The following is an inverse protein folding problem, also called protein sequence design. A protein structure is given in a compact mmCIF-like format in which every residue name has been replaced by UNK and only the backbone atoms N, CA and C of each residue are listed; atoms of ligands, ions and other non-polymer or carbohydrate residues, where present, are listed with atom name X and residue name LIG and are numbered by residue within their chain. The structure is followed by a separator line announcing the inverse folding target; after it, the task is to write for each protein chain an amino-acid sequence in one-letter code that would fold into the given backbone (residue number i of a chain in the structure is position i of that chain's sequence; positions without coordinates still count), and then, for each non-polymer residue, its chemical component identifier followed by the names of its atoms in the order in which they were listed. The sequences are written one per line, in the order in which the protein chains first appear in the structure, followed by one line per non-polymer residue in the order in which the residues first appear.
data_IF_626148644815
#
_entry.id   IF_626148644815
#
_cell.length_a   1.000
_cell.length_b   1.000
_cell.length_c   1.000
_cell.angle_alpha   90.00
_cell.angle_beta   90.00
_cell.angle_gamma   90.00
#
_symmetry.space_group_name_H-M   'P 1'
#
loop_
_entity.id
_entity.type
_entity.pdbx_description
1 polymer ?
#
# COMPACT_ATOMS: atom_id res chain seq x y z
N UNK A 1 8.88 8.62 -22.46
CA UNK A 1 10.02 7.99 -21.52
C UNK A 1 9.79 7.83 -20.41
N UNK A 2 9.97 9.52 -20.12
CA UNK A 2 10.08 9.59 -18.29
C UNK A 2 8.54 8.81 -17.63
N UNK A 3 7.67 9.35 -18.15
CA UNK A 3 6.31 8.86 -17.92
C UNK A 3 6.16 7.26 -17.53
N UNK A 4 6.80 6.57 -18.63
CA UNK A 4 6.32 5.20 -18.62
C UNK A 4 7.42 4.07 -17.72
N UNK A 5 8.36 5.17 -17.78
CA UNK A 5 9.42 4.98 -16.44
C UNK A 5 8.80 4.79 -15.05
N UNK A 6 8.57 5.92 -14.52
CA UNK A 6 7.34 6.16 -13.14
C UNK A 6 6.23 5.24 -13.84
N UNK A 7 5.34 5.43 -14.51
CA UNK A 7 4.54 3.98 -13.87
C UNK A 7 5.09 2.39 -14.30
N UNK A 8 5.74 1.70 -14.50
CA UNK A 8 6.32 0.85 -15.02
C UNK A 8 6.85 0.68 -13.49
N UNK A 9 7.91 1.58 -12.81
CA UNK A 9 8.60 1.54 -11.80
C UNK A 9 7.72 1.68 -10.59
N UNK A 10 6.37 2.34 -11.07
CA UNK A 10 5.60 2.50 -9.83
C UNK A 10 4.45 1.15 -9.68
N UNK A 11 4.34 0.47 -10.88
CA UNK A 11 3.34 -0.86 -10.40
C UNK A 11 4.24 -1.76 -10.50
N UNK A 12 5.49 -1.99 -10.51
CA UNK A 12 6.46 -2.93 -9.85
C UNK A 12 6.43 -2.64 -8.38
N UNK A 13 6.68 -1.36 -8.14
CA UNK A 13 6.87 -0.99 -6.69
C UNK A 13 5.57 -1.68 -5.86
N UNK A 14 4.25 -1.04 -6.29
CA UNK A 14 3.03 -1.40 -5.94
C UNK A 14 3.16 -3.22 -5.36
N UNK A 15 3.09 -4.13 -6.55
CA UNK A 15 3.51 -5.44 -6.68
C UNK A 15 3.81 -6.04 -5.86
N UNK A 16 5.65 -5.37 -5.85
CA UNK A 16 6.42 -6.08 -4.50
C UNK A 16 6.32 -5.81 -3.46
N UNK A 17 5.84 -4.65 -3.14
CA UNK A 17 5.33 -4.57 -1.74
C UNK A 17 4.37 -4.91 -0.92
N UNK A 18 3.42 -6.34 -1.74
CA UNK A 18 2.16 -6.98 -1.19
C UNK A 18 2.84 -8.79 -0.69
N UNK A 19 4.12 -8.40 -1.07
CA UNK A 19 4.75 -9.97 -1.05
C UNK A 19 3.76 -10.93 0.12
N UNK A 20 3.26 -11.87 -0.52
CA UNK A 20 2.42 -12.52 0.93
C UNK A 20 3.39 -14.05 1.64
N UNK A 21 4.75 -14.16 1.26
CA UNK A 21 5.58 -15.13 2.21
C UNK A 21 6.26 -14.74 2.92
N UNK A 22 5.29 -14.23 4.16
CA UNK A 22 5.79 -14.55 5.26
C UNK A 22 5.93 -15.37 6.15
N UNK A 23 6.75 -15.86 6.69
CA UNK A 23 6.46 -17.67 7.85
C UNK A 23 6.22 -17.05 9.39
N UNK A 24 4.84 -17.87 9.02
CA UNK A 24 3.94 -17.48 10.16
C UNK A 24 4.51 -18.33 11.56
N UNK A 25 5.54 -19.45 11.45
CA UNK A 25 6.45 -20.11 12.52
C UNK A 25 7.65 -19.29 12.76
N UNK A 26 8.40 -18.15 11.82
CA UNK A 26 10.10 -17.82 12.02
C UNK A 26 9.76 -17.52 13.90
N UNK A 27 10.67 -17.30 14.35
CA UNK A 27 11.60 -17.35 15.67
C UNK A 27 10.81 -15.54 16.06
N UNK A 28 9.66 -15.22 16.86
CA UNK A 28 9.20 -14.78 17.65
C UNK A 28 10.51 -13.29 18.41
N UNK A 29 11.74 -14.06 18.10
CA UNK A 29 12.58 -12.86 19.12
C UNK A 29 13.09 -11.90 18.05
N UNK A 30 13.30 -10.67 18.91
CA UNK A 30 13.64 -9.27 18.33
C UNK A 30 13.96 -9.05 16.93
N UNK A 31 15.38 -10.54 16.71
CA UNK A 31 15.84 -10.56 15.70
C UNK A 31 14.91 -11.11 14.54
N UNK A 32 14.45 -11.90 14.79
CA UNK A 32 13.46 -13.13 13.89
C UNK A 32 12.85 -11.65 13.18
N UNK A 33 12.15 -10.89 14.28
CA UNK A 33 10.64 -9.88 13.76
C UNK A 33 11.51 -9.19 12.75
N UNK A 34 12.36 -8.45 12.77
CA UNK A 34 13.25 -7.44 12.39
C UNK A 34 13.31 -7.58 10.89
N UNK A 35 14.15 -9.22 11.13
CA UNK A 35 14.54 -9.85 9.54
C UNK A 35 14.09 -10.92 8.90
N UNK A 36 13.10 -11.47 9.76
CA UNK A 36 12.55 -12.51 9.16
C UNK A 36 11.14 -12.25 8.50
N UNK A 37 10.57 -11.55 9.32
CA UNK A 37 9.23 -10.64 9.38
C UNK A 37 8.63 -10.01 8.40
N UNK A 38 7.71 -10.04 7.73
CA UNK A 38 7.06 -8.77 6.42
C UNK A 38 6.97 -7.54 6.84
N UNK A 39 6.94 -7.59 8.05
CA UNK A 39 6.32 -6.05 9.47
C UNK A 39 8.15 -5.73 9.05
N UNK A 40 8.70 -6.27 9.37
CA UNK A 40 9.92 -5.76 9.08
C UNK A 40 10.63 -5.24 7.99
N UNK A 41 10.50 -5.76 6.71
CA UNK A 41 10.63 -5.78 5.96
C UNK A 41 9.97 -4.78 4.77
N UNK A 42 8.77 -4.43 5.19
CA UNK A 42 7.71 -2.98 5.25
C UNK A 42 8.38 -2.06 5.94
N UNK A 43 8.98 -2.35 7.35
CA UNK A 43 9.37 -0.99 7.83
C UNK A 43 10.72 -0.61 7.08
N UNK A 44 11.40 -1.16 6.53
CA UNK A 44 12.26 -0.93 6.02
C UNK A 44 12.67 -0.24 4.57
N UNK A 45 11.49 -0.92 3.66
CA UNK A 45 11.24 -0.58 2.86
C UNK A 45 10.49 0.57 2.36
N UNK A 46 10.22 1.28 3.29
CA UNK A 46 9.36 2.53 3.93
C UNK A 46 10.94 3.54 4.10
N UNK A 47 11.46 3.63 4.88
CA UNK A 47 12.46 4.07 5.51
C UNK A 47 13.72 4.24 4.06
N UNK A 48 13.79 3.27 3.97
CA UNK A 48 14.91 3.25 2.23
C UNK A 48 13.81 4.04 1.04
N UNK A 49 12.47 4.11 0.64
CA UNK A 49 11.71 5.04 -0.25
C UNK A 49 11.86 6.21 -0.01
N UNK A 50 11.20 6.76 1.67
CA UNK A 50 11.71 8.19 2.31
C UNK A 50 12.70 8.72 2.10
N UNK A 51 13.87 7.57 2.53
CA UNK A 51 14.87 8.04 2.59
C UNK A 51 15.92 8.89 1.11
N UNK A 52 15.61 7.61 -0.02
CA UNK A 52 15.90 7.95 -1.35
C UNK A 52 15.08 8.98 -1.72
N UNK A 53 14.28 8.68 -1.57
CA UNK A 53 13.29 10.37 -2.12
C UNK A 53 13.54 11.53 -1.01
N UNK A 54 14.42 10.98 0.05
CA UNK A 54 15.20 12.54 1.01
C UNK A 54 16.49 12.95 -0.06
N UNK A 55 17.39 12.16 0.15
CA UNK A 55 18.95 11.83 -0.10
C UNK A 55 19.61 11.79 -1.72
N UNK A 56 19.01 11.09 -2.52
CA UNK A 56 19.27 10.51 -4.01
C UNK A 56 18.73 11.62 -4.89
N UNK A 57 19.66 12.80 -5.58
CA UNK A 57 19.00 13.58 -6.65
C UNK A 57 19.37 13.13 -8.04
N UNK A 58 20.52 12.24 -8.46
CA UNK A 58 21.39 11.92 -9.28
C UNK A 58 20.21 11.20 -10.34
N UNK A 59 20.35 11.69 -11.54
CA UNK A 59 19.48 10.93 -12.40
C UNK A 59 20.28 9.52 -12.69
N UNK A 60 21.66 9.20 -12.62
CA UNK A 60 22.05 7.90 -12.77
C UNK A 60 22.22 7.10 -11.33
N UNK A 61 22.26 7.78 -10.45
CA UNK A 61 21.89 6.76 -9.06
C UNK A 61 20.75 5.98 -9.18
N UNK A 62 19.55 7.28 -9.51
CA UNK A 62 18.37 6.62 -9.36
C UNK A 62 17.92 5.42 -10.13
N UNK A 63 18.51 5.70 -11.44
CA UNK A 63 18.30 4.90 -12.92
C UNK A 63 19.52 3.30 -12.32
N UNK A 64 20.22 3.55 -11.69
CA UNK A 64 21.25 2.54 -11.23
C UNK A 64 20.51 1.67 -9.59
N UNK A 65 19.80 2.50 -9.04
CA UNK A 65 19.06 1.90 -8.27
C UNK A 65 17.95 1.20 -8.33
N UNK A 66 17.15 1.98 -9.36
CA UNK A 66 16.41 0.98 -10.15
C UNK A 66 16.36 -0.14 -11.00
N UNK A 67 17.49 -0.48 -11.62
CA UNK A 67 17.71 -1.40 -12.30
C UNK A 67 18.40 -2.37 -11.55
N UNK A 68 19.21 -1.97 -10.55
CA UNK A 68 19.41 -3.13 -9.13
C UNK A 68 18.37 -3.34 -8.47
N UNK A 69 17.43 -3.29 -8.58
CA UNK A 69 16.07 -3.12 -7.71
C UNK A 69 15.06 -4.13 -8.60
N UNK A 70 14.68 -3.47 -9.59
CA UNK A 70 14.37 -4.89 -10.99
C UNK A 70 14.74 -6.48 -10.64
N UNK A 71 16.38 -6.16 -11.13
CA UNK A 71 17.15 -7.42 -11.27
C UNK A 71 17.12 -8.00 -9.69
N UNK A 72 16.98 -7.53 -8.74
CA UNK A 72 16.70 -8.25 -7.25
C UNK A 72 14.96 -8.56 -7.04
N UNK A 73 14.19 -8.26 -7.51
CA UNK A 73 12.76 -8.44 -8.17
C UNK A 73 12.37 -9.50 -8.68
N UNK A 74 13.36 -9.79 -9.59
CA UNK A 74 13.64 -10.68 -10.91
C UNK A 74 14.33 -11.75 -10.20
N UNK A 75 15.07 -11.77 -9.56
CA UNK A 75 16.03 -12.79 -8.70
C UNK A 75 15.23 -13.63 -7.86
N UNK A 76 14.42 -12.77 -7.43
CA UNK A 76 13.85 -13.44 -6.07
C UNK A 76 12.73 -14.34 -6.61
N UNK A 77 11.90 -13.65 -7.79
CA UNK A 77 10.80 -14.47 -8.26
C UNK A 77 11.28 -15.86 -8.93
N UNK A 78 12.57 -15.94 -9.41
CA UNK A 78 13.33 -16.56 -10.45
C UNK A 78 13.92 -18.04 -9.85
N UNK A 79 14.93 -17.43 -8.46
CA UNK A 79 16.08 -18.25 -7.85
C UNK A 79 15.79 -18.62 -6.31
N UNK A 80 15.38 -17.68 -5.63
CA UNK A 80 15.49 -17.62 -4.51
C UNK A 80 13.93 -16.79 -3.84
N UNK A 81 12.95 -17.44 -3.70
CA UNK A 81 11.80 -16.73 -3.03
C UNK A 81 11.77 -16.07 -1.76
N UNK A 82 12.58 -14.93 -1.72
CA UNK A 82 12.41 -14.23 -0.01
C UNK A 82 11.70 -12.86 -0.63
N UNK A 83 10.61 -13.00 0.04
CA UNK A 83 9.67 -11.78 0.56
C UNK A 83 10.52 -10.67 0.96
N UNK A 84 11.44 -10.72 2.12
CA UNK A 84 11.60 -9.85 2.37
C UNK A 84 12.52 -8.67 1.39
N UNK A 85 13.25 -9.52 0.66
CA UNK A 85 14.33 -9.18 -0.29
C UNK A 85 13.48 -8.26 -1.56
N UNK A 86 12.22 -8.77 -1.85
CA UNK A 86 11.21 -8.36 -2.72
C UNK A 86 10.57 -6.88 -1.82
N UNK A 87 9.99 -6.99 -0.97
CA UNK A 87 9.75 -6.01 -0.40
C UNK A 87 10.69 -4.77 -0.29
N UNK A 88 12.10 -5.03 0.12
CA UNK A 88 12.98 -3.92 -0.12
C UNK A 88 13.15 -3.32 -1.10
N UNK A 89 13.33 -4.23 -2.34
CA UNK A 89 13.14 -3.59 -3.38
C UNK A 89 12.32 -3.15 -4.42
N UNK A 90 10.67 -3.12 -3.54
CA UNK A 90 9.75 -2.20 -3.78
C UNK A 90 9.73 -0.78 -3.46
N UNK A 91 10.31 -0.97 -2.25
CA UNK A 91 10.22 0.29 -1.69
C UNK A 91 12.13 1.42 -2.45
N UNK A 92 12.50 0.31 -2.71
CA UNK A 92 13.68 1.19 -3.76
C UNK A 92 13.24 1.99 -4.67
N UNK A 93 11.84 0.94 -5.74
CA UNK A 93 11.53 1.62 -6.59
C UNK A 93 9.98 2.33 -6.41
N UNK A 94 9.61 2.44 -5.22
CA UNK A 94 9.28 3.96 -4.92
C UNK A 94 9.76 4.77 -4.98
N UNK A 95 10.88 4.56 -3.87
CA UNK A 95 11.75 6.15 -3.49
C UNK A 95 12.11 6.66 -5.23
N UNK A 96 12.88 5.80 -5.93
CA UNK A 96 13.51 5.91 -7.28
C UNK A 96 12.22 6.97 -7.79
N UNK A 97 10.94 6.26 -8.31
CA UNK A 97 9.86 6.84 -9.02
C UNK A 97 9.49 7.56 -8.64
N UNK A 98 9.24 8.46 -7.42
CA UNK A 98 8.72 9.23 -6.78
C UNK A 98 9.35 10.66 -7.03
N UNK A 99 10.79 10.68 -6.97
CA UNK A 99 12.14 11.31 -7.01
C UNK A 99 11.77 11.96 -8.72
N UNK A 100 11.68 10.67 -9.79
CA UNK A 100 11.31 11.08 -11.48
C UNK A 100 10.29 12.35 -11.70
N UNK A 101 8.78 11.35 -10.53
CA UNK A 101 7.36 12.02 -10.82
C UNK A 101 7.41 13.46 -9.78
N UNK A 102 8.12 13.67 -9.36
CA UNK A 102 8.53 15.36 -8.63
C UNK A 102 8.04 16.62 -9.53
N UNK A 103 8.40 16.16 -11.32
CA UNK A 103 8.42 17.14 -11.95
C UNK A 103 7.23 17.81 -12.52
N UNK A 104 6.20 16.75 -12.03
CA UNK A 104 4.97 17.42 -12.28
C UNK A 104 3.60 17.00 -12.20
N UNK A 105 2.73 17.07 -11.76
CA UNK A 105 1.25 16.82 -11.10
C UNK A 105 0.94 15.65 -12.04
N UNK A 106 1.00 15.38 -13.48
CA UNK A 106 0.55 14.24 -14.21
C UNK A 106 1.52 13.04 -14.15
N UNK A 107 2.88 13.12 -13.62
CA UNK A 107 3.43 12.43 -13.41
C UNK A 107 3.56 11.69 -11.80
N UNK A 108 3.07 12.89 -11.20
CA UNK A 108 2.78 12.43 -9.49
C UNK A 108 1.32 11.75 -9.97
N UNK A 109 0.37 11.45 -10.49
CA UNK A 109 -0.82 11.31 -10.11
C UNK A 109 -0.45 9.89 -11.14
N UNK A 110 0.45 9.85 -12.30
CA UNK A 110 0.61 8.86 -12.80
C UNK A 110 1.38 7.48 -11.77
N UNK A 111 2.10 8.01 -10.71
CA UNK A 111 2.56 7.10 -10.02
C UNK A 111 1.80 6.64 -8.86
N UNK A 112 0.75 7.87 -8.60
CA UNK A 112 -0.27 7.27 -7.77
C UNK A 112 -1.36 5.96 -8.04
N UNK A 113 -0.98 6.05 -8.72
CA UNK A 113 -1.47 5.40 -10.48
C UNK A 113 -1.44 3.91 -10.25
N UNK A 114 -0.21 4.41 -10.78
CA UNK A 114 0.24 2.94 -11.19
C UNK A 114 0.83 1.98 -9.96
N UNK A 115 1.13 2.97 -8.63
CA UNK A 115 1.14 2.37 -7.57
C UNK A 115 0.09 1.32 -6.97
N UNK A 116 -1.42 2.03 -7.10
CA UNK A 116 -2.34 1.46 -6.78
C UNK A 116 -3.10 0.05 -7.51
N UNK A 117 -2.80 0.49 -8.76
CA UNK A 117 -2.65 -0.32 -9.42
C UNK A 117 -2.20 -1.55 -8.88
N UNK A 118 -0.86 -1.57 -8.96
CA UNK A 118 -0.16 -2.34 -8.73
C UNK A 118 -0.29 -3.28 -7.30
N UNK A 119 -0.82 -2.53 -6.21
CA UNK A 119 -1.30 -2.68 -4.76
C UNK A 119 -2.33 -3.16 -5.11
N UNK A 120 -3.22 -3.01 -5.65
CA UNK A 120 -5.10 -3.62 -5.90
C UNK A 120 -5.03 -5.10 -6.67
N UNK A 121 -3.47 -4.77 -7.59
CA UNK A 121 -3.99 -6.09 -8.50
C UNK A 121 -3.01 -7.18 -8.23
N UNK A 122 -2.17 -7.15 -7.29
CA UNK A 122 -1.10 -8.24 -6.74
C UNK A 122 -1.71 -9.44 -6.50
N UNK A 123 -2.82 -9.75 -5.97
CA UNK A 123 -3.41 -11.11 -5.90
C UNK A 123 -3.93 -11.59 -6.79
N UNK A 124 -4.62 -10.36 -8.09
CA UNK A 124 -5.40 -11.05 -9.11
C UNK A 124 -3.84 -11.62 -10.08
N UNK A 125 -2.63 -10.97 -9.76
CA UNK A 125 -1.43 -11.40 -10.85
C UNK A 125 -1.00 -12.50 -10.62
N UNK A 126 -1.11 -12.33 -8.66
CA UNK A 126 -0.36 -14.34 -8.05
C UNK A 126 -1.42 -15.34 -8.86
N UNK A 127 -3.15 -15.01 -8.47
CA UNK A 127 -3.94 -16.01 -9.33
C UNK A 127 -3.59 -16.77 -10.71
N UNK A 128 -2.88 -15.67 -11.42
CA UNK A 128 -2.55 -15.57 -13.20
C UNK A 128 -1.13 -16.41 -12.78
N UNK A 129 -0.06 -16.40 -12.07
CA UNK A 129 0.91 -17.28 -11.83
C UNK A 129 0.80 -18.41 -11.12
N UNK A 130 0.01 -18.67 -10.39
CA UNK A 130 -0.33 -20.14 -9.81
C UNK A 130 -1.58 -20.18 -10.16
N UNK A 131 -2.36 -20.58 -11.25
CA UNK A 131 -3.67 -21.49 -11.26
C UNK A 131 -4.06 -22.45 -10.34
N UNK A 132 -5.30 -22.33 -9.72
CA UNK A 132 -6.07 -23.22 -9.02
C UNK A 132 -6.06 -23.55 -7.59
N UNK A 133 -4.39 -23.01 -7.16
CA UNK A 133 -4.16 -23.10 -5.87
C UNK A 133 -3.69 -21.88 -4.95
N UNK A 134 -4.09 -21.40 -4.15
CA UNK A 134 -4.02 -19.98 -3.05
C UNK A 134 -2.75 -20.28 -2.54
N UNK A 135 -1.33 -18.97 -2.97
CA UNK A 135 -0.30 -18.98 -2.51
C UNK A 135 0.12 -19.08 -1.45
N UNK A 136 -1.18 -19.10 -0.32
CA UNK A 136 -1.13 -19.40 1.20
C UNK A 136 -0.75 -21.12 1.14
N UNK A 137 -0.70 -21.77 -0.01
CA UNK A 137 -0.37 -23.19 0.22
C UNK A 137 0.78 -23.57 -0.63
N UNK A 138 1.45 -22.63 -0.84
CA UNK A 138 2.84 -22.56 -1.85
C UNK A 138 3.49 -23.24 -1.16
N UNK A 139 3.63 -23.65 0.14
CA UNK A 139 4.69 -24.03 1.49
C UNK A 139 4.40 -25.46 1.30
N UNK A 140 3.12 -25.89 0.90
CA UNK A 140 2.75 -27.65 0.69
C UNK A 140 3.01 -27.52 -0.15
N UNK A 141 3.45 -27.01 -1.84
CA UNK A 141 3.49 -27.80 -2.96
C UNK A 141 4.50 -28.17 -3.36
N UNK A 142 4.44 -28.77 -4.43
CA UNK A 142 6.01 -29.12 -4.90
C UNK A 142 6.41 -28.36 -5.80
N UNK A 143 8.02 -28.17 -5.99
CA UNK A 143 8.52 -27.51 -7.25
C UNK A 143 8.00 -27.52 -8.80
N UNK A 144 7.35 -29.21 -8.95
CA UNK A 144 6.68 -28.98 -9.85
C UNK A 144 4.82 -28.40 -10.56
N UNK A 145 4.82 -28.17 -9.24
CA UNK A 145 3.10 -27.60 -8.90
C UNK A 145 3.08 -26.25 -9.48
N UNK A 146 3.99 -25.54 -8.88
CA UNK A 146 4.13 -24.18 -9.15
C UNK A 146 4.33 -23.55 -11.23
N UNK A 147 3.61 -23.01 -11.51
CA UNK A 147 3.52 -22.50 -12.72
C UNK A 147 5.38 -21.62 -13.19
N UNK A 148 5.38 -21.55 -13.95
CA UNK A 148 6.88 -20.45 -13.90
C UNK A 148 5.99 -19.23 -14.04
N UNK A 149 6.80 -18.20 -13.37
CA UNK A 149 6.20 -16.88 -13.10
C UNK A 149 6.92 -16.00 -14.24
N UNK A 150 5.29 -15.10 -15.24
CA UNK A 150 6.04 -14.77 -16.91
C UNK A 150 5.54 -13.34 -15.87
N UNK A 151 4.57 -12.83 -15.45
CA UNK A 151 4.31 -11.45 -15.28
C UNK A 151 5.01 -10.30 -14.56
N UNK A 152 5.88 -10.93 -13.61
CA UNK A 152 7.11 -10.23 -13.22
C UNK A 152 8.37 -9.89 -13.45
N UNK A 153 8.39 -11.04 -13.80
CA UNK A 153 9.98 -10.82 -14.68
C UNK A 153 10.15 -9.99 -16.19
N UNK A 154 8.60 -10.24 -17.02
CA UNK A 154 8.84 -8.86 -18.04
C UNK A 154 8.36 -7.91 -17.01
N UNK A 155 7.94 -7.66 -16.33
CA UNK A 155 7.92 -5.99 -16.08
C UNK A 155 9.27 -5.51 -15.72
N UNK A 156 10.05 -6.15 -15.00
CA UNK A 156 11.84 -6.07 -14.34
C UNK A 156 11.77 -6.14 -15.77
N UNK A 157 12.06 -6.68 -16.95
CA UNK A 157 13.27 -6.02 -18.04
C UNK A 157 12.48 -4.60 -18.47
N UNK A 158 10.63 -4.54 -18.44
CA UNK A 158 10.60 -3.48 -18.88
C UNK A 158 11.23 -2.33 -18.20
N UNK A 159 11.11 -2.35 -16.94
CA UNK A 159 11.68 -1.11 -15.80
C UNK A 159 13.22 -1.15 -16.34
N UNK A 160 13.94 -2.08 -16.45
CA UNK A 160 15.39 -1.49 -17.00
C UNK A 160 15.53 -1.07 -17.93
N UNK A 161 14.89 -1.22 -19.19
CA UNK A 161 14.77 -0.60 -20.26
C UNK A 161 14.84 0.57 -20.29
N UNK A 162 13.47 0.81 -19.51
CA UNK A 162 13.00 2.25 -19.37
C UNK A 162 14.32 2.91 -18.42
N UNK A 163 14.75 2.87 -17.30
CA UNK A 163 15.71 3.40 -16.50
C UNK A 163 16.76 3.83 -17.52
N UNK A 164 17.46 2.60 -17.91
CA UNK A 164 18.95 2.69 -19.34
C UNK A 164 18.36 4.04 -19.95
N UNK A 165 17.15 3.70 -20.41
CA UNK A 165 16.96 4.79 -21.06
C UNK A 165 16.62 6.08 -20.90
N UNK A 166 15.79 6.35 -19.38
CA UNK A 166 16.06 7.26 -18.57
C UNK A 166 17.32 7.62 -18.48
N UNK A 167 18.80 7.01 -18.12
CA UNK A 167 19.75 7.74 -17.84
C UNK A 167 20.62 8.36 -18.94
N UNK A 168 20.21 7.86 -20.18
CA UNK A 168 20.58 8.22 -21.30
C UNK A 168 20.42 9.55 -21.85
N UNK A 169 18.92 9.84 -21.35
CA UNK A 169 18.20 11.17 -21.97
C UNK A 169 18.17 12.49 -20.92
N UNK A 170 18.61 12.20 -19.71
CA UNK A 170 19.04 13.20 -18.54
C UNK A 170 20.48 13.29 -17.94
N UNK A 171 21.44 14.32 -18.97
CA UNK A 171 22.30 14.45 -19.01
C UNK A 171 22.52 15.62 -17.96
N UNK A 172 21.26 16.16 -18.06
CA UNK A 172 21.81 17.88 -17.24
C UNK A 172 20.45 18.49 -16.73
N UNK A 173 19.99 17.85 -16.00
CA UNK A 173 18.98 18.61 -14.64
C UNK A 173 18.81 18.18 -13.10
N UNK A 174 19.47 18.70 -12.54
CA UNK A 174 19.90 19.01 -11.27
C UNK A 174 17.92 18.99 -10.65
N UNK A 175 17.53 18.59 -9.99
CA UNK A 175 15.86 18.54 -9.04
C UNK A 175 16.62 19.63 -8.19
N UNK A 176 15.70 20.90 -7.50
CA UNK A 176 15.58 21.50 -6.32
C UNK A 176 16.33 20.62 -5.30
N UNK A 177 16.97 21.16 -4.47
CA UNK A 177 16.78 20.68 -3.21
C UNK A 177 15.13 20.80 -1.90
N UNK A 178 14.93 19.26 -2.12
CA UNK A 178 13.38 19.16 -0.78
C UNK A 178 14.42 19.54 1.10
N UNK A 179 13.39 20.49 1.66
CA UNK A 179 13.97 20.45 3.09
C UNK A 179 14.22 19.12 3.57
N UNK A 180 15.27 19.63 4.19
CA UNK A 180 15.90 18.28 4.91
C UNK A 180 15.39 18.31 6.18
N UNK A 181 14.92 18.48 6.72
CA UNK A 181 13.74 18.77 8.15
C UNK A 181 14.03 17.96 9.14
N UNK A 182 14.60 17.82 10.19
CA UNK A 182 14.52 16.71 11.21
C UNK A 182 12.96 16.52 11.51
N UNK A 183 12.04 17.09 11.43
CA UNK A 183 10.62 16.75 11.61
C UNK A 183 10.50 15.73 10.52
N UNK A 184 10.40 15.82 8.90
CA UNK A 184 10.38 14.66 8.12
C UNK A 184 10.96 13.84 8.21
N UNK A 185 11.93 13.50 8.92
CA UNK A 185 12.66 11.94 9.88
C UNK A 185 12.33 11.84 10.68
N UNK A 186 11.69 12.35 11.26
CA UNK A 186 10.75 12.19 12.77
C UNK A 186 9.62 11.47 12.32
N UNK A 187 8.84 11.90 11.41
CA UNK A 187 7.91 11.40 10.32
C UNK A 187 8.11 9.99 10.03
N UNK A 188 8.94 10.09 9.25
CA UNK A 188 9.51 8.90 8.68
C UNK A 188 9.15 7.60 9.74
N UNK A 189 10.41 7.56 10.61
CA UNK A 189 10.98 7.21 11.65
C UNK A 189 9.17 6.54 12.30
N UNK A 190 8.43 7.30 12.66
CA UNK A 190 7.54 7.26 13.34
C UNK A 190 6.37 6.40 12.68
N UNK A 191 6.27 6.47 11.36
CA UNK A 191 5.55 6.14 10.65
C UNK A 191 6.17 4.06 10.32
N UNK A 192 7.39 4.23 10.20
CA UNK A 192 7.99 2.63 10.03
C UNK A 192 8.15 2.14 11.27
N UNK A 193 8.61 2.31 12.55
CA UNK A 193 8.82 2.18 13.95
C UNK A 193 7.65 2.05 14.34
N UNK A 194 6.70 2.71 14.46
CA UNK A 194 5.18 2.79 14.88
C UNK A 194 4.36 1.57 14.12
N UNK A 195 4.09 1.24 12.66
CA UNK A 195 3.78 0.24 12.15
C UNK A 195 4.47 -0.71 12.71
N UNK A 196 5.65 -1.28 12.18
CA UNK A 196 6.50 -2.38 13.06
C UNK A 196 6.08 -2.60 14.27
N UNK A 197 6.03 -1.84 15.45
CA UNK A 197 5.60 -1.66 16.96
C UNK A 197 4.02 -2.57 16.78
N UNK A 198 3.67 -1.86 16.07
CA UNK A 198 2.12 -2.34 15.94
C UNK A 198 1.82 -3.82 15.73
N UNK A 199 2.37 -3.87 14.27
CA UNK A 199 2.52 -5.28 14.33
C UNK A 199 3.45 -6.67 14.92
N UNK A 200 3.82 -6.38 15.58
CA UNK A 200 4.96 -6.81 16.48
C UNK A 200 3.59 -7.15 17.65
N UNK A 201 3.18 -5.77 18.31
CA UNK A 201 1.86 -6.01 19.41
C UNK A 201 0.77 -7.13 19.21
N UNK A 202 0.15 -6.69 17.68
CA UNK A 202 -0.88 -7.76 17.50
C UNK A 202 -0.25 -9.09 17.23
N UNK A 203 0.94 -8.98 16.62
CA UNK A 203 1.11 -10.74 16.35
C UNK A 203 1.78 -11.34 17.89
N UNK A 204 1.89 -10.41 19.14
CA UNK A 204 2.35 -10.71 20.50
C UNK A 204 0.76 -11.29 20.48
N UNK A 205 -0.34 -10.17 20.80
CA UNK A 205 -1.86 -10.46 21.41
C UNK A 205 -2.60 -11.65 21.32
N UNK A 206 -2.20 -11.79 19.66
CA UNK A 206 -2.74 -13.27 19.27
C UNK A 206 -2.60 -14.49 19.16
N UNK A 207 -1.03 -14.51 19.46
CA UNK A 207 -0.44 -15.69 19.64
C UNK A 207 -0.06 -15.87 21.37
N UNK A 208 -0.01 -14.81 22.28
CA UNK A 208 -0.19 -14.93 23.93
C UNK A 208 -1.09 -14.43 24.45
N UNK A 209 -2.30 -14.68 24.10
CA UNK A 209 -3.90 -14.42 24.85
C UNK A 209 -4.44 -16.05 25.03
N UNK A 210 -3.79 -16.04 26.39
CA UNK A 210 -4.85 -17.22 27.57
C UNK A 210 -5.97 -17.85 26.93
N UNK A 211 -6.72 -16.65 25.94
CA UNK A 211 -8.23 -16.71 26.17
C UNK A 211 -8.78 -16.34 25.21
N UNK A 212 -8.19 -16.59 23.73
CA UNK A 212 -8.99 -16.57 21.91
C UNK A 212 -9.24 -14.83 21.79
N UNK A 213 -9.37 -14.70 20.65
CA UNK A 213 -9.29 -13.75 19.34
C UNK A 213 -10.38 -12.75 20.21
N UNK A 214 -10.87 -13.04 21.47
CA UNK A 214 -12.01 -11.69 22.24
C UNK A 214 -11.13 -10.30 22.74
N UNK A 215 -11.51 -9.26 21.94
CA UNK A 215 -11.44 -8.03 22.78
C UNK A 215 -9.87 -7.44 22.65
N UNK A 216 -8.53 -7.73 21.55
CA UNK A 216 -7.61 -7.15 21.01
C UNK A 216 -7.70 -6.16 20.36
N UNK A 217 -8.72 -6.05 19.05
CA UNK A 217 -8.53 -5.35 17.89
C UNK A 217 -8.22 -3.53 17.95
N UNK A 218 -8.51 -3.06 19.75
CA UNK A 218 -8.38 -1.59 20.14
C UNK A 218 -6.86 -1.05 19.94
N UNK A 219 -5.99 -2.59 19.85
CA UNK A 219 -4.36 -1.85 19.54
C UNK A 219 -4.15 -1.94 17.74
N UNK A 220 -5.30 -1.54 17.21
CA UNK A 220 -5.15 -1.20 16.03
C UNK A 220 -5.54 0.02 15.94
N UNK A 221 -6.56 0.42 16.81
CA UNK A 221 -6.76 2.03 17.00
C UNK A 221 -5.35 2.90 17.23
N UNK A 222 -4.71 2.06 17.68
CA UNK A 222 -2.94 2.90 18.08
C UNK A 222 -2.41 3.40 16.81
N UNK A 223 -2.72 2.62 15.66
CA UNK A 223 -2.59 3.43 14.48
C UNK A 223 -3.05 4.80 13.92
N UNK A 224 -4.00 5.00 14.42
CA UNK A 224 -4.45 6.21 14.44
C UNK A 224 -4.01 7.38 14.60
N UNK A 225 -3.76 7.70 15.97
CA UNK A 225 -3.13 8.62 16.87
C UNK A 225 -1.64 9.02 16.69
N UNK A 226 -0.76 7.49 16.07
CA UNK A 226 0.70 7.32 15.31
C UNK A 226 0.34 8.06 13.88
N UNK A 227 -0.07 7.94 12.77
CA UNK A 227 -0.56 8.43 11.57
C UNK A 227 -0.97 10.03 11.86
N UNK A 228 -1.60 9.98 12.85
CA UNK A 228 -2.33 11.80 12.90
C UNK A 228 -0.77 12.31 13.69
N UNK A 229 0.24 12.01 14.31
CA UNK A 229 1.20 12.80 14.92
C UNK A 229 1.70 12.62 14.06
N UNK A 230 2.49 11.89 12.79
CA UNK A 230 3.32 11.89 11.87
C UNK A 230 2.84 12.77 11.10
N UNK A 231 1.52 12.87 10.00
CA UNK A 231 1.00 13.88 9.39
C UNK A 231 1.28 15.39 10.15
N UNK A 232 1.27 15.63 11.17
CA UNK A 232 1.20 16.81 12.18
C UNK A 232 2.79 17.21 11.99
N UNK A 233 3.96 16.16 12.03
CA UNK A 233 5.44 16.49 12.00
C UNK A 233 5.54 16.74 10.18
N UNK A 234 4.99 16.29 9.28
CA UNK A 234 5.23 16.87 8.32
C UNK A 234 5.07 18.32 7.69
N UNK A 235 6.13 19.05 7.38
CA UNK A 235 5.42 20.39 6.92
C UNK A 235 4.38 20.23 5.77
N UNK A 236 4.41 21.58 5.45
CA UNK A 236 3.31 21.86 3.69
C UNK A 236 2.44 20.41 3.80
N UNK A 237 1.19 20.63 2.82
CA UNK A 237 0.89 19.48 1.95
C UNK A 237 1.67 18.02 2.61
N UNK A 238 2.52 17.77 3.14
CA UNK A 238 2.94 16.34 3.05
C UNK A 238 2.11 15.71 4.39
N UNK A 239 1.51 16.48 5.63
CA UNK A 239 0.59 15.90 6.43
C UNK A 239 -0.50 15.24 5.72
N UNK A 240 -1.17 15.74 4.25
CA UNK A 240 -2.42 15.45 4.03
C UNK A 240 -2.30 14.21 3.21
N UNK A 241 -1.17 13.96 2.29
CA UNK A 241 -0.99 12.64 2.20
C UNK A 241 -0.66 11.32 2.94
N UNK A 242 -0.16 12.00 4.57
CA UNK A 242 -0.12 10.51 5.31
C UNK A 242 -1.49 10.52 5.31
N UNK A 243 -2.63 11.65 5.82
CA UNK A 243 -4.34 11.29 6.20
C UNK A 243 -4.29 10.81 4.78
N UNK A 244 -4.48 10.84 3.84
CA UNK A 244 -4.91 10.30 2.53
C UNK A 244 -4.98 8.91 3.15
N UNK A 245 -3.57 8.53 2.97
CA UNK A 245 -3.34 6.81 2.58
C UNK A 245 -3.72 6.56 4.42
N UNK A 246 -4.06 7.09 5.12
CA UNK A 246 -4.27 6.39 6.21
C UNK A 246 -6.11 6.47 6.17
N UNK A 247 -6.58 7.29 5.01
CA UNK A 247 -7.96 6.89 4.77
C UNK A 247 -8.22 5.91 3.80
N UNK A 248 -6.96 5.53 3.07
CA UNK A 248 -7.38 4.54 1.98
C UNK A 248 -6.97 3.06 2.95
N UNK A 249 -5.90 3.12 4.11
CA UNK A 249 -5.93 2.21 4.77
C UNK A 249 -6.71 1.59 5.64
N UNK A 250 -7.56 2.49 6.26
CA UNK A 250 -8.35 2.04 6.97
C UNK A 250 -10.10 1.94 5.91
N UNK A 251 -10.25 1.88 4.70
CA UNK A 251 -10.99 2.03 4.23
C UNK A 251 -10.68 0.10 3.73
N UNK A 252 -9.38 0.04 3.52
CA UNK A 252 -9.05 -1.42 2.49
C UNK A 252 -9.11 -2.19 3.63
N UNK A 253 -8.82 -1.74 5.36
CA UNK A 253 -9.12 -3.21 6.16
C UNK A 253 -10.99 -3.57 5.90
N UNK A 254 -11.66 -2.67 5.77
CA UNK A 254 -13.03 -3.56 5.24
C UNK A 254 -13.61 -3.95 4.08
N UNK A 255 -12.71 -4.16 2.86
CA UNK A 255 -12.88 -4.64 1.99
C UNK A 255 -12.12 -6.00 1.36
N UNK A 256 -10.86 -5.87 2.08
CA UNK A 256 -9.91 -7.35 2.30
C UNK A 256 -10.92 -8.71 2.60
N UNK A 257 -11.40 -8.87 2.81
CA UNK A 257 -12.35 -10.25 2.79
C UNK A 257 -13.42 -10.43 1.58
N UNK A 258 -13.46 -9.99 0.34
CA UNK A 258 -14.03 -9.97 -0.95
C UNK A 258 -12.92 -11.18 -1.60
N UNK A 259 -13.09 -12.13 -1.39
CA UNK A 259 -12.73 -13.27 -2.41
C UNK A 259 -13.50 -13.95 -3.28
N UNK A 260 -13.25 -13.25 -4.53
CA UNK A 260 -14.15 -14.26 -5.63
C UNK A 260 -13.20 -15.40 -6.02
N UNK A 261 -13.81 -16.38 -5.63
CA UNK A 261 -13.10 -17.77 -6.65
C UNK A 261 -13.40 -18.00 -7.97
N UNK A 262 -12.05 -17.12 -8.47
CA UNK A 262 -11.84 -16.99 -9.82
C UNK A 262 -10.96 -18.30 -9.79
N UNK A 263 -11.51 -19.22 -10.67
CA UNK A 263 -11.41 -20.54 -10.86
C UNK A 263 -10.52 -20.45 -12.84
N UNK A 264 -10.95 -19.50 -13.49
CA UNK A 264 -10.59 -19.03 -14.84
C UNK A 264 -10.04 -17.84 -15.12
N UNK A 265 -8.75 -18.26 -15.58
CA UNK A 265 -7.62 -17.14 -16.10
C UNK A 265 -8.75 -15.46 -16.64
N UNK A 266 -9.70 -16.51 -17.42
CA UNK A 266 -10.61 -14.85 -17.97
C UNK A 266 -11.34 -13.91 -16.90
N UNK A 267 -11.82 -14.30 -15.94
CA UNK A 267 -12.18 -13.36 -14.91
C UNK A 267 -10.61 -12.88 -14.59
N UNK A 268 -10.11 -13.47 -14.42
CA UNK A 268 -8.63 -12.69 -13.79
C UNK A 268 -8.37 -11.38 -14.39
N UNK A 269 -8.39 -11.62 -15.24
CA UNK A 269 -7.75 -10.34 -16.57
C UNK A 269 -8.84 -9.77 -16.40
N UNK A 270 -10.22 -9.86 -16.37
CA UNK A 270 -11.17 -9.05 -16.05
C UNK A 270 -11.06 -8.16 -15.00
N UNK A 271 -11.11 -9.17 -13.84
CA UNK A 271 -10.79 -8.15 -12.60
C UNK A 271 -9.49 -6.93 -12.69
N UNK A 272 -7.99 -7.64 -13.31
CA UNK A 272 -7.43 -6.44 -13.53
C UNK A 272 -7.70 -5.54 -14.34
N UNK A 273 -8.48 -5.40 -15.24
CA UNK A 273 -9.03 -5.13 -16.21
C UNK A 273 -10.03 -3.47 -15.32
N UNK A 274 -11.10 -4.30 -14.17
CA UNK A 274 -12.23 -3.44 -13.73
C UNK A 274 -11.19 -2.47 -12.81
N UNK A 275 -10.08 -2.92 -12.36
CA UNK A 275 -9.66 -2.31 -10.95
C UNK A 275 -8.55 -1.23 -12.27
N UNK A 276 -8.06 -1.40 -13.39
CA UNK A 276 -7.12 -0.65 -14.09
C UNK A 276 -8.46 0.86 -14.58
N UNK A 277 -9.14 0.10 -14.75
CA UNK A 277 -10.18 1.40 -15.37
C UNK A 277 -10.84 2.11 -14.39
N UNK A 278 -11.10 1.72 -13.32
CA UNK A 278 -11.93 2.28 -11.77
C UNK A 278 -10.32 2.67 -11.66
N UNK A 279 -9.16 2.65 -11.30
CA UNK A 279 -7.87 3.90 -11.08
C UNK A 279 -7.98 4.72 -12.21
N UNK A 280 -8.13 4.62 -12.98
CA UNK A 280 -8.21 5.03 -14.34
C UNK A 280 -9.25 6.35 -14.07
N UNK A 281 -10.29 6.52 -13.90
CA UNK A 281 -11.46 7.39 -13.38
C UNK A 281 -10.76 7.83 -12.57
N UNK A 282 -11.00 7.19 -11.76
CA UNK A 282 -10.51 8.13 -10.30
C UNK A 282 -9.69 8.78 -10.53
N UNK A 283 -7.90 8.84 -11.24
CA UNK A 283 -7.40 9.53 -11.89
C UNK A 283 -7.96 10.94 -12.46
N UNK A 284 -8.50 10.30 -13.46
CA UNK A 284 -9.23 11.80 -14.49
C UNK A 284 -10.04 12.72 -13.91
N UNK A 285 -10.28 12.18 -12.69
CA UNK A 285 -11.65 12.83 -11.77
C UNK A 285 -10.69 13.69 -11.04
N UNK A 286 -10.12 13.10 -10.41
CA UNK A 286 -9.32 14.03 -9.24
C UNK A 286 -8.22 14.83 -10.23
N UNK A 287 -7.80 14.75 -11.37
CA UNK A 287 -7.14 15.94 -12.02
C UNK A 287 -7.85 16.77 -12.57
N UNK A 288 -9.24 16.40 -12.85
CA UNK A 288 -10.33 17.06 -13.04
C UNK A 288 -10.71 18.25 -12.37
N UNK A 289 -11.03 17.71 -11.10
CA UNK A 289 -11.93 18.05 -9.67
C UNK A 289 -10.95 18.21 -8.79
N UNK A 290 -9.85 18.38 -8.32
CA UNK A 290 -9.21 18.07 -7.32
C UNK A 290 -9.58 18.39 -5.67
N UNK A 291 -10.56 18.02 -5.29
CA UNK A 291 -10.49 18.28 -4.37
C UNK A 291 -11.13 16.70 -3.25
N UNK A 292 -9.58 16.90 -1.94
CA UNK A 292 -9.62 15.78 -1.50
C UNK A 292 -10.52 15.23 -0.65
N UNK A 293 -11.75 16.29 0.34
CA UNK A 293 -12.86 15.82 0.47
C UNK A 293 -13.43 15.22 -0.08
N UNK A 294 -13.85 15.30 -1.22
CA UNK A 294 -14.75 14.31 -1.73
C UNK A 294 -14.35 12.66 -1.76
N UNK A 295 -13.08 12.24 -1.89
CA UNK A 295 -12.42 11.85 -2.29
C UNK A 295 -12.71 10.64 -0.73
N UNK A 296 -12.38 11.41 0.31
CA UNK A 296 -12.66 11.43 2.00
C UNK A 296 -14.50 10.59 2.03
N UNK A 297 -14.47 11.72 1.88
CA UNK A 297 -16.59 11.19 1.97
C UNK A 297 -16.71 9.82 0.98
N UNK A 298 -16.40 9.81 -0.40
CA UNK A 298 -16.48 8.05 -0.75
C UNK A 298 -16.13 7.34 -0.49
N UNK A 299 -14.92 7.47 0.42
CA UNK A 299 -14.40 6.14 1.20
C UNK A 299 -14.58 6.02 2.69
N UNK A 300 -15.57 6.68 3.13
CA UNK A 300 -16.25 6.99 4.16
C UNK A 300 -17.75 6.01 3.73
N UNK A 301 -18.25 6.59 2.70
CA UNK A 301 -19.79 5.43 1.87
C UNK A 301 -19.09 4.13 1.91
N UNK A 302 -17.78 4.00 1.41
CA UNK A 302 -17.62 2.41 1.05
C UNK A 302 -17.58 1.60 2.66
N UNK A 303 -16.54 2.28 3.26
CA UNK A 303 -16.89 1.73 4.87
C UNK A 303 -17.97 1.58 4.84
N UNK A 304 -19.17 2.03 4.66
CA UNK A 304 -20.20 1.92 6.04
C UNK A 304 -20.68 1.11 4.55
N UNK A 305 -20.60 0.32 3.74
CA UNK A 305 -21.12 -0.69 2.95
C UNK A 305 -21.28 -1.98 3.47
N UNK A 306 -19.79 -1.76 4.54
CA UNK A 306 -19.18 -3.41 5.01
C UNK A 306 -20.53 -3.69 6.12
N UNK A 307 -21.23 -2.70 6.59
CA UNK A 307 -22.72 -3.15 7.10
C UNK A 307 -22.95 -4.23 6.20
N UNK A 308 -23.25 -4.33 5.22
CA UNK A 308 -24.16 -4.89 3.90
C UNK A 308 -23.34 -6.35 3.46
N UNK A 309 -22.15 -7.36 4.20
CA UNK A 309 -21.79 -7.64 4.29
C UNK A 309 -22.66 -9.07 3.71
N UNK A 310 -23.87 -9.18 4.07
CA UNK A 310 -25.01 -10.69 4.10
C UNK A 310 -26.03 -10.49 2.79
N UNK A 311 -26.44 -11.39 2.34
CA UNK A 311 -27.24 -11.30 1.44
C UNK A 311 -28.74 -10.87 1.88
N UNK A 312 -29.16 -10.02 1.48
CA UNK A 312 -29.45 -9.71 -0.05
C UNK A 312 -28.57 -8.63 -0.57
N UNK A 313 -28.04 -7.79 0.09
CA UNK A 313 -27.25 -6.41 -0.25
C UNK A 313 -25.91 -6.82 -0.32
N UNK A 314 -25.12 -8.06 -0.08
CA UNK A 314 -24.14 -8.04 -0.69
C UNK A 314 -23.32 -7.47 -1.82
N UNK A 315 -24.40 -7.75 -2.84
CA UNK A 315 -24.06 -6.71 -4.10
C UNK A 315 -23.58 -5.49 -3.68
N UNK A 316 -24.17 -4.37 -2.97
CA UNK A 316 -23.68 -3.62 -2.85
C UNK A 316 -22.19 -3.51 -2.18
N UNK A 317 -22.18 -4.32 -1.29
CA UNK A 317 -20.69 -4.32 -0.84
C UNK A 317 -19.35 -4.92 -1.97
N UNK A 318 -20.18 -5.71 -2.75
CA UNK A 318 -18.97 -6.02 -3.91
C UNK A 318 -18.68 -4.89 -4.86
N UNK A 319 -19.86 -3.79 -5.06
CA UNK A 319 -19.43 -3.03 -5.86
C UNK A 319 -18.65 -1.86 -5.08
N UNK A 320 -18.70 -1.53 -3.97
CA UNK A 320 -17.84 -0.81 -3.50
C UNK A 320 -16.63 -0.92 -3.53
N UNK A 321 -16.01 -2.19 -3.12
CA UNK A 321 -15.19 -3.04 -2.63
C UNK A 321 -14.29 -2.72 -4.08
N UNK A 322 -14.79 -3.43 -4.75
CA UNK A 322 -14.05 -3.98 -6.49
C UNK A 322 -13.91 -2.36 -7.62
N UNK A 323 -15.17 -1.62 -7.17
CA UNK A 323 -15.03 -0.43 -8.45
C UNK A 323 -14.80 0.95 -7.50
N UNK A 324 -15.74 1.05 -6.54
CA UNK A 324 -15.89 2.25 -6.16
C UNK A 324 -14.48 2.35 -5.37
N UNK A 325 -13.96 1.53 -4.30
CA UNK A 325 -12.66 1.88 -3.55
C UNK A 325 -11.29 2.28 -4.38
N UNK A 326 -10.71 1.23 -5.19
CA UNK A 326 -9.68 1.64 -6.69
C UNK A 326 -9.99 3.17 -6.61
N UNK A 327 -11.41 3.13 -7.39
CA UNK A 327 -11.74 4.85 -8.24
C UNK A 327 -11.81 6.32 -7.04
N UNK A 328 -12.04 5.57 -5.64
CA UNK A 328 -11.84 6.51 -4.46
C UNK A 328 -10.39 7.03 -4.02
N UNK A 329 -9.34 6.07 -3.78
CA UNK A 329 -8.16 5.94 -3.33
C UNK A 329 -7.33 6.28 -4.45
N UNK A 330 -7.28 6.52 -5.68
CA UNK A 330 -6.75 6.96 -6.65
C UNK A 330 -7.02 8.08 -6.80
N UNK A 331 -8.77 8.36 -6.89
CA UNK A 331 -8.72 10.41 -6.77
C UNK A 331 -8.25 11.18 -5.62
N UNK A 332 -8.15 10.61 -4.36
CA UNK A 332 -7.58 11.18 -3.54
C UNK A 332 -6.41 11.54 -3.39
N UNK A 333 -5.58 10.54 -3.54
CA UNK A 333 -4.03 10.51 -4.24
C UNK A 333 -3.90 11.46 -5.00
N UNK A 334 -4.80 11.81 -5.98
CA UNK A 334 -4.71 12.59 -7.41
C UNK A 334 -4.54 13.95 -6.85
N UNK A 335 -5.99 14.51 -5.95
CA UNK A 335 -6.50 15.25 -5.66
C UNK A 335 -5.80 16.12 -4.55
N UNK A 336 -4.61 15.15 -3.80
CA UNK A 336 -3.79 16.14 -2.97
C UNK A 336 -2.72 16.20 -3.63
N UNK A 337 -2.55 16.17 -5.15
CA UNK A 337 -1.19 16.63 -5.69
C UNK A 337 -1.41 18.21 -5.84
N UNK A 338 -0.45 18.54 -6.06
CA UNK A 338 1.07 18.42 -5.78
C UNK A 338 1.94 18.28 -4.48
N UNK A 339 2.71 17.29 -4.24
CA UNK A 339 3.15 17.09 -2.89
C UNK A 339 4.51 16.83 -2.80
N UNK A 340 5.68 16.95 -2.36
CA UNK A 340 7.05 16.63 -2.68
C UNK A 340 7.14 15.37 -2.09
N UNK A 341 8.51 14.48 -3.01
CA UNK A 341 8.66 13.30 -3.25
C UNK A 341 8.54 12.69 -1.91
N UNK A 342 9.05 13.14 -0.93
CA UNK A 342 9.24 12.02 0.26
C UNK A 342 8.10 12.15 1.05
N UNK A 343 6.87 12.97 1.19
CA UNK A 343 5.62 13.07 1.55
C UNK A 343 4.90 11.98 0.80
N UNK A 344 4.87 11.75 -0.39
CA UNK A 344 4.24 11.36 -1.71
C UNK A 344 4.74 9.85 -1.46
N UNK A 345 6.03 9.80 -1.37
CA UNK A 345 6.23 8.05 -0.41
C UNK A 345 5.81 7.39 0.32
N UNK A 346 5.88 8.13 1.83
CA UNK A 346 5.24 8.20 2.99
C UNK A 346 4.08 8.26 2.63
N UNK A 347 3.11 8.41 2.56
CA UNK A 347 1.79 8.55 2.16
C UNK A 347 1.15 7.54 0.66
N UNK A 348 2.10 7.23 0.25
CA UNK A 348 1.35 6.00 -0.69
C UNK A 348 2.18 4.57 0.04
N UNK A 349 3.24 4.62 1.04
CA UNK A 349 3.82 3.49 1.62
C UNK A 349 2.73 2.87 3.05
N UNK A 350 2.07 4.15 3.27
CA UNK A 350 1.17 3.87 4.72
C UNK A 350 0.12 2.46 4.79
N UNK A 351 -0.38 2.59 3.17
CA UNK A 351 -1.45 1.80 3.40
C UNK A 351 -0.07 -0.06 3.85
N UNK A 352 0.38 0.25 3.15
CA UNK A 352 1.34 -1.03 2.85
C UNK A 352 1.75 -1.44 3.98
N UNK A 353 2.87 -0.62 4.70
CA UNK A 353 2.76 -0.40 6.15
C UNK A 353 2.28 -1.46 7.24
N UNK A 354 0.60 -1.09 7.49
CA UNK A 354 -0.02 -1.56 8.14
C UNK A 354 -0.87 -2.72 7.69
N UNK A 355 -1.67 -2.61 6.10
CA UNK A 355 -1.96 -3.12 5.84
C UNK A 355 -1.28 -5.05 5.57
N UNK A 356 -0.13 -4.98 4.81
CA UNK A 356 0.12 -5.91 4.47
C UNK A 356 0.92 -6.96 5.55
N UNK A 357 1.26 -6.74 6.44
CA UNK A 357 1.75 -7.16 7.60
C UNK A 357 0.46 -7.79 8.46
N UNK A 358 -0.66 -7.36 8.50
CA UNK A 358 -1.87 -7.99 8.86
C UNK A 358 -2.83 -8.32 8.27
N UNK A 359 -3.13 -8.24 7.15
CA UNK A 359 -4.00 -8.84 6.40
C UNK A 359 -3.17 -10.36 5.62
N UNK A 360 -1.69 -10.74 5.72
CA UNK A 360 -0.94 -11.73 5.22
C UNK A 360 -0.47 -12.60 6.07
N UNK A 361 -0.42 -12.30 7.47
CA UNK A 361 0.02 -13.12 8.60
C UNK A 361 -0.89 -12.97 9.03
N UNK A 362 -2.76 -12.65 9.12
CA UNK A 362 -3.16 -13.13 10.48
C UNK A 362 -4.63 -13.11 9.94
N UNK A 363 -4.79 -12.63 8.00
CA UNK A 363 -5.92 -13.15 7.45
C UNK A 363 -6.81 -14.20 7.43
N UNK A 364 -5.80 -14.99 7.45
CA UNK A 364 -6.07 -16.89 7.04
C UNK A 364 -6.33 -17.20 8.45
N UNK A 365 -6.24 -16.66 9.72
CA UNK A 365 -6.97 -17.18 10.85
C UNK A 365 -8.45 -16.88 10.75
N UNK A 366 -8.92 -15.72 10.07
CA UNK A 366 -10.37 -15.72 9.90
C UNK A 366 -11.08 -16.33 8.79
N UNK A 367 -10.51 -17.09 8.31
CA UNK A 367 -11.22 -17.84 6.79
C UNK A 367 -11.03 -19.29 6.92
N UNK A 368 -10.14 -19.85 8.13
CA UNK A 368 -10.27 -21.06 8.35
C UNK A 368 -11.62 -21.65 9.00
N UNK A 369 -12.64 -21.93 8.19
CA UNK A 369 -13.72 -22.64 8.55
C UNK A 369 -13.37 -23.96 9.52
N UNK A 370 -12.47 -23.98 10.75
CA UNK A 370 -12.72 -25.23 11.56
C UNK A 370 -14.03 -24.64 11.95
N UNK A 371 -15.10 -26.53 11.74
CA UNK A 371 -16.45 -25.86 11.91
C UNK A 371 -17.23 -26.05 12.91
N UNK A 372 -17.01 -25.20 14.19
CA UNK A 372 -17.67 -25.29 15.24
C UNK A 372 -16.82 -24.21 16.33
N UNK A 373 -16.27 -23.21 15.92
CA UNK A 373 -15.82 -22.45 16.86
C UNK A 373 -15.84 -20.97 16.80
N UNK A 374 -16.32 -20.82 15.76
CA UNK A 374 -16.64 -18.67 15.45
C UNK A 374 -18.24 -19.16 15.73
N UNK A 375 -18.43 -19.05 17.22
CA UNK A 375 -19.74 -18.13 17.28
C UNK A 375 -19.71 -16.96 16.10
N UNK A 376 -20.72 -16.81 16.16
CA UNK A 376 -21.32 -15.71 15.20
C UNK A 376 -20.65 -14.33 15.35
N UNK A 377 -19.66 -13.71 14.79
CA UNK A 377 -19.19 -12.38 15.19
C UNK A 377 -20.65 -11.50 15.75
N UNK A 378 -20.41 -11.29 16.41
CA UNK A 378 -21.43 -10.60 17.31
C UNK A 378 -21.73 -9.19 16.44
N UNK A 379 -23.25 -8.87 16.04
CA UNK A 379 -23.54 -7.20 15.65
C UNK A 379 -22.58 -6.30 16.17
N UNK A 380 -22.23 -6.65 17.96
CA UNK A 380 -21.95 -5.42 17.78
C UNK A 380 -20.35 -5.28 17.79
N UNK A 381 -19.78 -6.15 17.67
CA UNK A 381 -18.32 -5.82 16.94
C UNK A 381 -17.84 -5.99 15.57
N UNK A 382 -19.12 -5.85 15.22
CA UNK A 382 -18.93 -5.23 13.35
C UNK A 382 -19.66 -3.88 12.87
N UNK A 383 -20.10 -3.47 13.88
CA UNK A 383 -20.45 -1.92 13.97
C UNK A 383 -19.19 -1.16 14.70
N UNK A 384 -18.25 -2.43 15.80
CA UNK A 384 -17.93 -1.23 16.28
C UNK A 384 -16.29 -1.26 15.50
N UNK A 385 -15.92 -2.61 14.55
CA UNK A 385 -14.84 -2.48 13.49
C UNK A 385 -15.15 -1.24 12.60
N UNK A 386 -16.04 -1.86 11.69
CA UNK A 386 -16.70 -0.65 10.65
C UNK A 386 -16.85 0.70 11.48
N UNK A 387 -17.53 1.07 12.22
CA UNK A 387 -18.18 2.31 13.15
C UNK A 387 -16.51 2.93 13.24
N UNK A 388 -15.63 2.52 13.74
CA UNK A 388 -14.21 3.20 14.00
C UNK A 388 -13.32 3.12 12.55
N UNK A 389 -13.69 2.13 11.74
CA UNK A 389 -12.90 2.91 10.16
C UNK A 389 -13.97 3.89 9.83
N UNK A 390 -15.33 3.97 9.85
CA UNK A 390 -15.57 4.92 9.27
C UNK A 390 -15.44 6.70 9.79
N UNK A 391 -15.31 6.37 11.12
CA UNK A 391 -15.23 7.55 12.10
C UNK A 391 -13.40 8.09 12.28
N UNK A 392 -12.76 7.13 11.69
CA UNK A 392 -11.47 7.75 11.62
C UNK A 392 -11.09 8.10 10.34
N UNK A 393 -11.83 7.62 9.18
CA UNK A 393 -11.78 8.26 7.72
C UNK A 393 -12.65 9.54 7.71
N UNK A 394 -13.64 9.84 8.47
CA UNK A 394 -13.73 11.58 8.77
C UNK A 394 -12.84 12.21 9.59
N UNK A 395 -12.53 11.21 10.25
CA UNK A 395 -11.57 12.36 11.22
C UNK A 395 -10.45 12.45 10.15
N UNK A 396 -9.85 11.87 9.60
CA UNK A 396 -8.79 11.95 8.52
C UNK A 396 -9.14 13.19 7.46
N UNK A 397 -10.36 13.18 7.54
CA UNK A 397 -10.98 14.53 5.94
C UNK A 397 -11.05 15.48 6.84
N UNK A 398 -11.70 15.44 8.61
CA UNK A 398 -11.25 16.85 8.98
C UNK A 398 -9.67 17.57 9.27
N UNK A 399 -8.47 16.44 9.49
CA UNK A 399 -7.40 16.69 9.67
C UNK A 399 -7.17 17.61 8.05
N UNK A 400 -7.45 17.11 7.45
CA UNK A 400 -7.27 17.40 5.49
C UNK A 400 -7.77 18.66 5.70
N UNK A 401 -8.99 19.07 5.89
CA UNK A 401 -9.32 20.09 6.19
C UNK A 401 -8.71 21.28 7.14
N UNK A 402 -8.39 20.81 8.36
CA UNK A 402 -7.46 21.45 8.88
C UNK A 402 -6.28 22.14 8.64
N UNK A 403 -5.67 21.26 7.99
CA UNK A 403 -4.08 21.41 7.62
C UNK A 403 -4.36 22.29 6.86
N UNK A 404 -5.10 22.41 5.76
CA UNK A 404 -5.30 23.16 4.39
C UNK A 404 -6.12 24.75 4.95
N UNK A 405 -7.16 24.53 6.16
CA UNK A 405 -7.53 26.28 6.55
C UNK A 405 -6.19 26.77 7.12
N UNK A 406 -5.57 26.26 8.17
CA UNK A 406 -4.28 26.98 8.71
C UNK A 406 -3.39 27.27 8.17
N UNK A 407 -3.29 26.91 6.94
CA UNK A 407 -2.06 27.65 5.96
C UNK A 407 -2.60 28.90 5.26
N UNK A 408 -4.09 28.73 4.69
CA UNK A 408 -4.60 29.93 4.44
C UNK A 408 -4.68 30.97 5.05
N UNK A 409 -4.42 31.07 6.49
CA UNK A 409 -3.97 32.08 7.41
C UNK A 409 -2.79 32.60 7.13
N UNK A 410 -2.15 31.49 7.00
CA UNK A 410 -0.09 31.69 6.92
C UNK A 410 0.35 32.51 5.81
N UNK A 411 -0.62 32.67 4.79
CA UNK A 411 -0.21 33.12 3.17
C UNK A 411 -0.79 34.53 3.15
N UNK A 412 -1.84 35.40 4.20
CA UNK A 412 -2.43 36.31 4.61
C UNK A 412 -1.70 37.43 5.37
N UNK A 413 -0.39 36.44 5.90
CA UNK A 413 0.46 37.53 6.87
C UNK A 413 1.76 37.45 6.83
#
# INVERSE_FOLDING_TARGET
MIALGVLLTGLLAGLSMQSDGIDIFGDTGFGGVLFSSGGGGVAVAVILASGLAMFVRRPMVLAGLSIAAAVVVAGSVLLFSSDFVEVMAGGVLLGCSAVHADRGRIRQALLAASFLLGLLSAGAIEALQYPGIPRRYADYLTESDMGTPVVVPVLCVLVVLAAVWAARVEHSAESPATGRGVRTVAAILLVAIGGLLLNMLFGHSVFHGEYGFGGRWYFGLLVVPVLFGAAGLLPGRGGVMVLAGTAVLLTSTTTSGMGISVSAWVWTLGLVVVIAVSVAAGVALGLRWGRPLVGVAVLAVVCSTALFEQPPLDNVHYVASLIVFPAAAAYLYVACTPADPTPATLGLAVPVVITVPMVVTYGWTAYTPLTSAIRSTSWPEMWLSTGGAFATVVLCGVGIWALNRCRASEETT
#
